data_IF_084606545390
#
_entry.id   IF_084606545390
#
_cell.length_a   1.000
_cell.length_b   1.000
_cell.length_c   1.000
_cell.angle_alpha   90.00
_cell.angle_beta   90.00
_cell.angle_gamma   90.00
#
_symmetry.space_group_name_H-M   'P 1'
#
loop_
_entity.id
_entity.type
_entity.pdbx_description
1 polymer ?
#
# COMPACT_ATOMS: atom_id res chain seq x y z
N UNK A 1 -7.42 -14.51 -43.78
CA UNK A 1 -8.40 -13.36 -43.83
C UNK A 1 -9.24 -13.08 -42.79
N UNK A 2 -9.34 -12.86 -41.57
CA UNK A 2 -10.50 -12.83 -40.88
C UNK A 2 -11.97 -12.51 -41.89
N UNK A 3 -12.76 -12.89 -41.81
CA UNK A 3 -14.08 -12.87 -43.05
C UNK A 3 -15.15 -11.50 -41.72
N UNK A 4 -15.51 -10.36 -42.60
CA UNK A 4 -16.11 -9.42 -42.13
C UNK A 4 -17.74 -10.13 -41.09
N UNK A 5 -17.59 -9.56 -39.84
CA UNK A 5 -18.91 -10.37 -39.13
C UNK A 5 -19.89 -9.94 -40.62
N UNK A 6 -21.28 -11.61 -40.61
CA UNK A 6 -22.11 -11.58 -41.01
C UNK A 6 -23.10 -11.61 -40.15
N UNK A 7 -24.03 -11.59 -40.69
CA UNK A 7 -25.50 -11.52 -39.77
C UNK A 7 -26.01 -13.06 -39.44
N UNK A 8 -25.37 -13.99 -40.30
CA UNK A 8 -25.41 -14.83 -40.06
C UNK A 8 -24.45 -16.11 -39.18
N UNK A 9 -23.41 -15.49 -38.68
CA UNK A 9 -23.14 -16.14 -37.55
C UNK A 9 -23.03 -15.87 -36.26
N UNK A 10 -24.15 -15.60 -35.96
CA UNK A 10 -25.37 -15.44 -34.66
C UNK A 10 -24.93 -13.73 -33.98
N UNK A 11 -25.26 -13.87 -32.55
CA UNK A 11 -24.97 -13.21 -31.63
C UNK A 11 -23.40 -12.79 -31.51
N UNK A 12 -23.12 -11.64 -30.87
CA UNK A 12 -21.78 -12.06 -30.42
C UNK A 12 -21.99 -12.59 -28.91
N UNK A 13 -20.55 -13.34 -28.81
CA UNK A 13 -20.65 -14.17 -27.39
C UNK A 13 -19.09 -13.90 -26.88
N UNK A 14 -19.02 -13.05 -25.92
CA UNK A 14 -18.25 -13.00 -24.85
C UNK A 14 -17.30 -14.35 -23.94
N UNK A 15 -16.16 -14.74 -25.00
CA UNK A 15 -15.85 -16.37 -24.00
C UNK A 15 -14.44 -15.68 -23.23
N UNK A 16 -14.27 -16.24 -22.53
CA UNK A 16 -12.95 -16.83 -21.80
C UNK A 16 -12.26 -18.07 -22.28
N UNK A 17 -11.23 -18.02 -22.91
CA UNK A 17 -10.24 -18.93 -23.67
C UNK A 17 -10.35 -20.29 -22.51
N UNK A 18 -10.45 -20.48 -21.55
CA UNK A 18 -10.02 -21.58 -20.38
C UNK A 18 -11.90 -21.99 -20.23
N UNK A 19 -12.90 -21.21 -20.43
CA UNK A 19 -13.92 -21.80 -19.88
C UNK A 19 -15.17 -21.67 -20.55
N UNK A 20 -15.81 -22.34 -21.15
CA UNK A 20 -17.38 -22.69 -21.94
C UNK A 20 -18.01 -21.35 -21.74
N UNK A 21 -18.57 -21.03 -23.06
CA UNK A 21 -19.26 -20.14 -23.14
C UNK A 21 -20.85 -19.50 -22.39
N UNK A 22 -20.97 -20.53 -21.57
CA UNK A 22 -21.97 -20.14 -20.54
C UNK A 22 -21.64 -19.19 -19.38
N UNK A 23 -20.27 -19.13 -19.08
CA UNK A 23 -19.22 -18.68 -17.96
C UNK A 23 -18.91 -17.72 -17.45
N UNK A 24 -18.96 -16.87 -18.65
CA UNK A 24 -18.32 -15.61 -18.49
C UNK A 24 -19.40 -14.54 -18.05
N UNK A 25 -18.07 -13.76 -16.61
CA UNK A 25 -18.15 -12.98 -16.04
C UNK A 25 -17.02 -11.95 -16.06
N UNK A 26 -17.53 -10.47 -16.01
CA UNK A 26 -16.29 -9.73 -15.77
C UNK A 26 -15.37 -9.72 -14.48
N UNK A 27 -15.63 -10.48 -13.18
CA UNK A 27 -15.46 -11.01 -12.34
C UNK A 27 -14.19 -11.61 -12.73
N UNK A 28 -14.67 -13.09 -13.54
CA UNK A 28 -13.74 -14.16 -13.97
C UNK A 28 -12.18 -13.75 -15.05
N UNK A 29 -13.40 -12.85 -15.95
CA UNK A 29 -12.09 -12.41 -16.66
C UNK A 29 -10.96 -11.49 -16.01
N UNK A 30 -11.47 -10.58 -14.94
CA UNK A 30 -10.41 -10.47 -14.16
C UNK A 30 -9.79 -10.88 -13.29
N UNK A 31 -10.53 -11.87 -12.56
CA UNK A 31 -9.20 -12.55 -11.86
C UNK A 31 -8.07 -13.86 -12.74
N UNK A 32 -8.46 -13.67 -14.02
CA UNK A 32 -7.71 -14.96 -14.87
C UNK A 32 -6.68 -13.94 -15.59
N UNK A 33 -7.08 -12.41 -15.65
CA UNK A 33 -6.27 -11.15 -16.54
C UNK A 33 -5.27 -11.03 -15.48
N UNK A 34 -5.66 -11.05 -14.09
CA UNK A 34 -4.95 -10.25 -13.30
C UNK A 34 -3.92 -11.21 -12.28
N UNK A 35 -3.88 -12.67 -12.27
CA UNK A 35 -3.70 -13.62 -11.60
C UNK A 35 -4.39 -12.92 -9.86
N UNK A 36 -5.86 -13.13 -10.06
CA UNK A 36 -6.07 -12.01 -8.73
C UNK A 36 -6.12 -13.35 -7.68
N UNK A 37 -5.42 -13.73 -6.77
CA UNK A 37 -5.48 -14.54 -5.56
C UNK A 37 -6.96 -13.87 -4.36
N UNK A 38 -8.14 -13.93 -4.81
CA UNK A 38 -8.97 -13.54 -4.03
C UNK A 38 -9.23 -14.10 -2.65
N UNK A 39 -8.56 -14.76 -2.28
CA UNK A 39 -8.50 -15.40 -1.16
C UNK A 39 -7.77 -14.56 -0.17
N UNK A 40 -6.83 -14.53 -0.82
CA UNK A 40 -5.41 -13.37 0.81
C UNK A 40 -5.75 -12.03 0.72
N UNK A 41 -6.46 -11.31 -0.76
CA UNK A 41 -6.56 -9.95 -0.44
C UNK A 41 -7.63 -9.96 0.03
N UNK A 42 -8.67 -10.81 0.10
CA UNK A 42 -10.12 -10.63 1.16
C UNK A 42 -9.82 -10.02 2.63
N UNK A 43 -8.91 -11.40 3.48
CA UNK A 43 -8.93 -10.90 4.35
C UNK A 43 -7.85 -9.94 4.86
N UNK A 44 -7.14 -9.36 4.02
CA UNK A 44 -6.12 -8.40 4.26
C UNK A 44 -7.01 -7.27 4.11
N UNK A 45 -7.83 -7.12 3.14
CA UNK A 45 -8.76 -5.87 2.51
C UNK A 45 -9.89 -5.85 4.05
N UNK A 46 -10.40 -6.59 4.39
CA UNK A 46 -11.58 -6.52 5.91
C UNK A 46 -10.78 -6.63 6.83
N UNK A 47 -9.67 -6.21 7.32
CA UNK A 47 -8.75 -6.46 8.47
C UNK A 47 -8.61 -4.76 8.36
N UNK A 48 -7.87 -3.89 7.25
CA UNK A 48 -7.28 -2.61 6.52
C UNK A 48 -8.90 -1.70 7.11
N UNK A 49 -9.80 -2.05 6.59
CA UNK A 49 -11.30 -1.41 6.85
C UNK A 49 -12.17 -1.73 8.34
N UNK A 50 -11.61 -2.61 8.95
CA UNK A 50 -11.53 -2.79 10.51
C UNK A 50 -10.64 -2.20 11.27
N UNK A 51 -9.79 -0.89 10.92
CA UNK A 51 -8.82 -0.81 11.58
C UNK A 51 -9.35 0.95 12.24
N UNK A 52 -9.52 1.16 13.38
CA UNK A 52 -10.04 2.24 14.33
C UNK A 52 -8.83 3.67 14.03
N UNK A 53 -9.25 3.84 12.79
CA UNK A 53 -8.27 5.03 12.44
C UNK A 53 -9.16 5.63 11.06
N UNK A 54 -8.99 6.90 10.75
CA UNK A 54 -9.38 8.08 9.94
C UNK A 54 -10.09 7.18 8.59
N UNK A 55 -10.58 7.57 7.76
CA UNK A 55 -10.98 7.06 6.50
C UNK A 55 -10.08 7.46 5.70
N UNK A 56 -9.39 8.14 5.85
CA UNK A 56 -8.18 9.07 5.07
C UNK A 56 -6.93 8.19 5.09
N UNK A 57 -6.82 7.38 6.47
CA UNK A 57 -5.57 6.91 7.17
C UNK A 57 -5.57 4.95 6.13
N UNK A 58 -7.54 4.71 6.10
CA UNK A 58 -7.80 3.48 5.54
C UNK A 58 -7.78 3.12 4.07
N UNK A 59 -7.96 4.11 3.60
CA UNK A 59 -8.01 4.76 1.90
C UNK A 59 -6.50 4.82 1.42
N UNK A 60 -5.49 5.39 2.39
CA UNK A 60 -4.37 5.65 1.85
C UNK A 60 -3.82 4.29 1.82
N UNK A 61 -3.89 3.74 3.01
CA UNK A 61 -2.88 1.67 2.98
C UNK A 61 -3.39 1.10 1.96
N UNK A 62 -5.04 1.16 1.18
CA UNK A 62 -5.42 0.82 0.06
C UNK A 62 -4.44 0.78 -0.85
N UNK A 63 -4.45 2.02 -1.34
CA UNK A 63 -3.86 2.49 -2.72
C UNK A 63 -2.28 2.21 -1.92
N UNK A 64 -1.97 2.09 -1.32
CA UNK A 64 -0.70 2.05 -0.67
C UNK A 64 -0.17 0.23 -1.31
N UNK A 65 -0.79 -0.64 -0.94
CA UNK A 65 -1.06 -1.89 -0.73
C UNK A 65 -0.96 -2.56 -2.37
N UNK A 66 -1.65 -1.94 -3.33
CA UNK A 66 -1.24 -2.35 -4.33
C UNK A 66 -1.04 -1.51 -5.11
N UNK A 67 0.40 -0.59 -4.61
CA UNK A 67 1.38 -0.36 -5.13
C UNK A 67 0.93 0.84 -6.32
N UNK A 68 -0.20 2.23 -6.10
CA UNK A 68 -0.64 3.04 -6.39
C UNK A 68 -0.35 4.66 -5.83
N UNK A 69 0.91 4.46 -5.19
CA UNK A 69 1.43 5.67 -4.69
C UNK A 69 2.06 6.08 -5.91
N UNK A 70 1.54 7.41 -6.10
CA UNK A 70 2.77 8.02 -6.89
C UNK A 70 4.33 8.59 -6.84
N UNK A 71 5.14 7.42 -7.06
CA UNK A 71 6.58 6.87 -6.45
C UNK A 71 7.07 7.72 -7.44
N UNK A 72 8.22 8.26 -7.42
CA UNK A 72 9.47 8.27 -8.59
C UNK A 72 9.78 7.85 -9.44
N UNK A 73 9.31 6.37 -9.28
CA UNK A 73 9.58 5.67 -10.62
C UNK A 73 8.18 5.52 -11.43
N UNK A 74 7.33 5.66 -10.75
CA UNK A 74 5.67 6.01 -11.11
C UNK A 74 5.77 7.34 -12.07
N UNK A 75 6.16 8.11 -11.98
CA UNK A 75 6.69 9.69 -12.36
C UNK A 75 7.78 9.59 -13.45
N UNK A 76 8.88 8.66 -13.17
CA UNK A 76 9.75 8.34 -14.40
C UNK A 76 9.47 8.49 -15.84
N UNK A 77 8.16 6.85 -15.32
CA UNK A 77 7.50 6.37 -16.76
C UNK A 77 6.61 7.33 -17.36
N UNK A 78 6.39 8.63 -16.48
CA UNK A 78 5.81 9.63 -17.38
C UNK A 78 6.39 11.05 -17.76
N UNK A 79 8.24 10.84 -17.77
CA UNK A 79 8.91 11.85 -17.56
C UNK A 79 8.95 12.99 -16.98
N UNK A 80 8.72 12.68 -15.56
CA UNK A 80 8.80 13.61 -14.94
C UNK A 80 9.80 13.55 -13.53
N UNK A 81 9.69 13.03 -13.39
CA UNK A 81 11.29 12.98 -12.15
C UNK A 81 12.02 12.01 -12.89
N UNK A 82 13.52 11.49 -11.95
CA UNK A 82 13.54 10.52 -11.69
C UNK A 82 13.42 9.43 -10.95
N UNK A 83 14.09 8.12 -11.38
CA UNK A 83 13.01 7.18 -10.18
C UNK A 83 14.03 7.09 -9.01
N UNK A 84 14.96 7.27 -8.68
CA UNK A 84 15.58 7.55 -7.25
C UNK A 84 15.06 8.09 -6.21
N UNK A 85 15.08 7.59 -5.03
CA UNK A 85 14.63 8.60 -4.37
C UNK A 85 15.58 9.42 -3.59
N UNK A 86 14.33 10.99 -3.23
CA UNK A 86 15.19 12.19 -3.00
C UNK A 86 15.96 11.89 -1.45
N UNK A 87 15.19 11.35 -0.72
CA UNK A 87 15.89 11.46 0.37
C UNK A 87 16.97 10.43 0.75
N UNK A 88 17.74 9.19 0.57
CA UNK A 88 18.38 8.58 0.52
C UNK A 88 19.33 8.09 -0.81
N UNK A 89 18.98 8.75 -1.88
CA UNK A 89 19.39 8.60 -3.24
C UNK A 89 20.52 7.14 -3.40
N UNK A 90 20.00 6.15 -2.89
CA UNK A 90 20.61 5.07 -3.07
C UNK A 90 19.77 3.79 -3.56
N UNK A 91 18.52 4.15 -3.09
CA UNK A 91 17.66 2.91 -3.54
C UNK A 91 16.72 3.36 -4.81
N UNK A 92 15.92 2.59 -6.04
CA UNK A 92 14.65 2.99 -6.25
C UNK A 92 13.23 3.77 -5.12
N UNK A 93 12.53 4.93 -5.19
CA UNK A 93 11.88 4.98 -4.52
C UNK A 93 10.45 4.07 -4.92
N UNK A 94 10.16 2.67 -4.15
CA UNK A 94 9.07 1.67 -4.34
C UNK A 94 7.98 2.51 -3.07
N UNK A 95 6.92 2.01 -3.14
CA UNK A 95 6.33 2.27 -1.84
C UNK A 95 6.81 1.41 -0.59
N UNK A 96 7.39 0.31 -0.97
CA UNK A 96 7.52 -0.17 0.57
C UNK A 96 8.88 0.29 0.80
N UNK A 97 9.67 0.78 -0.06
CA UNK A 97 10.79 1.31 0.25
C UNK A 97 10.72 2.91 1.22
N UNK A 98 9.69 3.72 0.63
CA UNK A 98 9.45 4.96 1.56
C UNK A 98 8.11 5.16 2.50
N UNK A 99 7.88 3.70 2.65
CA UNK A 99 7.07 3.38 3.52
C UNK A 99 7.62 2.64 5.02
N UNK A 100 9.03 1.90 4.60
CA UNK A 100 9.67 0.95 5.30
C UNK A 100 10.99 1.13 5.02
N UNK A 101 12.04 1.01 3.73
CA UNK A 101 13.27 0.87 3.84
C UNK A 101 14.24 2.10 3.53
N UNK A 102 13.81 3.40 3.22
CA UNK A 102 14.42 4.25 3.18
C UNK A 102 14.87 4.49 4.41
N UNK A 103 16.14 5.76 4.86
CA UNK A 103 16.77 6.16 6.17
C UNK A 103 15.76 6.88 6.90
N UNK A 104 14.99 7.55 6.02
CA UNK A 104 13.79 8.39 6.67
C UNK A 104 12.49 7.30 7.83
N UNK A 105 11.75 6.54 7.01
CA UNK A 105 11.38 5.33 7.67
C UNK A 105 11.93 4.83 8.75
N UNK A 106 13.13 3.90 8.43
CA UNK A 106 13.81 3.58 9.27
C UNK A 106 13.95 4.29 10.63
N UNK A 107 14.45 5.13 10.72
CA UNK A 107 14.53 5.74 12.06
C UNK A 107 13.89 5.99 13.02
N UNK A 108 12.31 5.70 12.36
CA UNK A 108 11.34 5.81 13.26
C UNK A 108 10.69 4.29 13.29
N UNK A 109 11.35 3.59 12.46
CA UNK A 109 10.82 1.77 12.91
C UNK A 109 12.07 1.68 13.72
N UNK A 110 13.60 1.93 14.02
CA UNK A 110 13.99 1.50 15.00
C UNK A 110 13.83 2.28 16.23
N UNK A 111 12.91 2.74 16.33
CA UNK A 111 11.93 3.49 17.73
C UNK A 111 11.20 2.84 18.10
N UNK A 112 10.48 2.03 17.43
CA UNK A 112 9.21 1.64 18.00
C UNK A 112 9.25 -0.13 17.47
N UNK A 113 10.01 -0.46 16.77
CA UNK A 113 9.74 -2.15 16.68
C UNK A 113 10.86 -2.61 17.78
N UNK A 114 10.44 -3.52 18.54
CA UNK A 114 11.32 -4.20 19.43
C UNK A 114 12.49 -4.76 18.47
N UNK A 115 13.37 -4.90 19.08
CA UNK A 115 14.74 -5.46 18.30
C UNK A 115 14.77 -6.98 17.78
N UNK A 116 13.82 -7.87 18.67
CA UNK A 116 13.51 -9.49 18.34
C UNK A 116 12.46 -9.12 17.54
N UNK A 117 12.03 -8.21 17.04
CA UNK A 117 10.59 -8.51 15.62
C UNK A 117 11.56 -7.65 14.12
N UNK A 118 12.60 -6.60 14.17
CA UNK A 118 13.05 -6.02 13.06
C UNK A 118 13.21 -6.85 12.42
N UNK A 119 13.68 -8.16 12.24
CA UNK A 119 14.35 -8.81 11.61
C UNK A 119 12.91 -9.61 10.74
N UNK A 120 11.82 -9.79 11.09
CA UNK A 120 10.54 -9.98 10.45
C UNK A 120 9.91 -8.82 9.54
N UNK A 121 9.81 -7.90 10.69
CA UNK A 121 9.57 -6.25 10.29
C UNK A 121 9.85 -5.75 8.71
N UNK A 122 11.52 -5.92 9.06
CA UNK A 122 12.40 -5.26 7.78
C UNK A 122 12.59 -6.83 6.76
N UNK A 123 11.79 -7.77 6.81
CA UNK A 123 11.84 -8.80 5.65
C UNK A 123 10.74 -8.81 4.67
N UNK A 124 10.79 -9.88 4.09
CA UNK A 124 9.66 -9.75 3.07
C UNK A 124 9.33 -8.96 1.71
N UNK A 125 8.30 -9.23 1.42
CA UNK A 125 7.93 -8.02 0.13
C UNK A 125 6.88 -6.95 0.95
N UNK A 126 6.16 -6.54 -0.14
CA UNK A 126 4.94 -5.73 0.56
C UNK A 126 3.93 -6.36 1.21
N UNK A 127 3.15 -7.49 0.55
CA UNK A 127 2.37 -8.69 0.68
C UNK A 127 2.41 -9.36 2.22
N UNK A 128 3.91 -9.47 2.00
CA UNK A 128 4.12 -10.09 4.14
C UNK A 128 4.47 -9.38 5.05
N UNK A 129 5.17 -7.78 4.41
CA UNK A 129 4.76 -6.50 5.22
C UNK A 129 3.18 -6.36 5.48
N UNK A 130 2.60 -6.07 5.04
CA UNK A 130 1.18 -5.46 5.54
C UNK A 130 0.22 -6.75 6.16
N UNK A 131 0.31 -8.12 5.51
CA UNK A 131 -0.36 -9.46 6.21
C UNK A 131 0.24 -9.04 8.09
N UNK A 132 1.77 -9.25 8.14
CA UNK A 132 2.19 -9.07 9.02
C UNK A 132 1.44 -8.31 10.08
N UNK A 133 1.92 -6.70 9.64
CA UNK A 133 1.25 -5.84 10.84
C UNK A 133 -0.36 -5.72 10.53
N UNK A 134 -1.04 -5.99 10.06
CA UNK A 134 -2.43 -5.99 10.11
C UNK A 134 -2.94 -6.96 10.82
N UNK A 135 -2.40 -8.42 10.59
CA UNK A 135 -2.52 -9.47 11.77
C UNK A 135 -1.87 -9.27 13.50
N UNK A 136 -1.33 -8.01 13.61
CA UNK A 136 -0.97 -8.16 14.68
C UNK A 136 -1.49 -7.52 15.85
N UNK A 137 -2.25 -8.40 16.68
CA UNK A 137 -3.65 -8.18 17.68
C UNK A 137 -2.64 -7.32 19.26
N UNK A 138 -1.91 -7.06 18.75
CA UNK A 138 -0.88 -6.63 20.08
C UNK A 138 -1.30 -5.54 20.55
N UNK A 139 -1.57 -5.20 21.59
CA UNK A 139 -1.63 -3.71 22.11
C UNK A 139 0.14 -2.76 22.05
N UNK A 140 0.20 -2.18 21.35
CA UNK A 140 1.04 -1.66 21.79
C UNK A 140 1.19 -0.38 23.04
N UNK A 141 2.52 0.56 22.84
CA UNK A 141 2.56 1.42 24.04
C UNK A 141 0.98 2.43 23.75
N UNK A 142 0.52 2.57 25.20
CA UNK A 142 -0.20 3.34 25.54
C UNK A 142 -1.96 3.14 25.19
N UNK A 143 -2.00 1.63 25.02
CA UNK A 143 -3.46 1.19 24.88
C UNK A 143 -3.85 1.24 23.29
N UNK A 144 -2.97 1.73 22.61
CA UNK A 144 -3.13 1.97 20.91
C UNK A 144 -2.89 0.34 20.48
N UNK A 145 -3.47 -0.22 19.38
CA UNK A 145 -3.49 -1.02 18.86
C UNK A 145 -2.33 -1.36 17.64
N UNK A 146 -1.46 -1.85 17.78
CA UNK A 146 -0.08 -1.65 16.80
C UNK A 146 -0.45 -1.48 15.31
N UNK A 147 -1.64 -2.37 14.92
CA UNK A 147 -2.01 -2.22 13.69
C UNK A 147 -2.34 -0.61 13.25
N UNK A 148 -3.18 -0.47 13.84
CA UNK A 148 -3.67 1.72 13.94
C UNK A 148 -2.52 2.00 14.38
N UNK A 149 -1.42 1.90 14.99
CA UNK A 149 -0.12 2.87 15.04
C UNK A 149 0.30 3.04 13.68
N UNK A 150 0.93 1.34 13.67
CA UNK A 150 1.69 1.27 11.98
C UNK A 150 1.08 1.84 10.85
N UNK A 151 -0.87 1.72 11.05
CA UNK A 151 -0.99 2.34 9.43
C UNK A 151 -0.92 3.68 9.23
N UNK A 152 -0.87 4.70 10.70
CA UNK A 152 -1.05 5.99 11.22
C UNK A 152 0.51 6.14 10.87
N UNK A 153 1.59 5.74 10.82
CA UNK A 153 3.28 5.93 10.86
C UNK A 153 3.44 5.76 9.50
N UNK A 154 3.10 4.82 8.56
CA UNK A 154 3.11 4.40 7.10
C UNK A 154 2.32 5.83 6.65
N UNK A 155 0.71 6.37 7.14
CA UNK A 155 0.18 7.71 6.40
C UNK A 155 1.24 8.74 6.79
N UNK A 156 1.60 9.42 8.08
CA UNK A 156 2.87 10.26 8.12
C UNK A 156 3.71 10.52 7.20
N UNK A 157 4.64 9.21 7.06
CA UNK A 157 5.71 9.02 6.79
C UNK A 157 5.59 9.60 4.86
N UNK A 158 4.27 9.25 4.60
CA UNK A 158 3.44 9.51 2.80
C UNK A 158 3.55 10.89 2.78
N UNK A 159 3.01 11.10 3.72
CA UNK A 159 2.13 12.64 4.18
C UNK A 159 3.05 13.76 4.15
N UNK A 160 4.22 13.66 4.80
CA UNK A 160 5.27 14.33 5.22
C UNK A 160 5.97 14.22 3.83
N UNK A 161 6.88 13.41 3.15
CA UNK A 161 7.49 13.42 1.95
C UNK A 161 6.48 14.07 1.35
N UNK A 162 5.36 13.56 0.55
CA UNK A 162 4.46 14.85 0.00
C UNK A 162 4.64 15.65 0.20
N UNK A 163 4.23 16.64 1.31
CA UNK A 163 4.58 18.26 1.37
C UNK A 163 5.86 18.54 1.53
N UNK A 164 7.26 17.78 1.62
CA UNK A 164 8.42 18.63 1.49
C UNK A 164 8.68 18.78 0.09
N UNK A 165 7.90 18.20 -1.19
CA UNK A 165 7.73 18.32 -2.49
C UNK A 165 7.13 18.84 -2.64
N UNK A 166 6.03 19.86 -2.15
CA UNK A 166 5.13 20.73 -2.80
C UNK A 166 4.97 22.15 -1.90
N UNK A 167 5.84 21.63 -0.45
CA UNK A 167 5.75 22.82 0.27
C UNK A 167 7.44 23.33 0.77
N UNK A 168 8.00 24.67 0.30
CA UNK A 168 9.11 24.68 0.73
C UNK A 168 9.45 25.56 2.25
N UNK A 169 8.38 25.64 3.12
CA UNK A 169 8.28 26.07 4.12
C UNK A 169 8.04 24.71 4.87
N UNK A 170 7.69 23.56 4.69
CA UNK A 170 7.71 22.44 5.23
C UNK A 170 8.46 22.24 6.26
N UNK A 171 8.64 21.61 7.80
CA UNK A 171 9.78 20.71 8.34
C UNK A 171 8.83 19.70 8.87
N UNK A 172 9.39 18.55 8.98
CA UNK A 172 9.12 17.07 9.84
C UNK A 172 9.11 17.66 10.84
N UNK A 173 7.85 17.18 12.00
CA UNK A 173 8.20 16.98 13.38
C UNK A 173 9.15 16.32 13.88
N UNK A 174 9.91 17.27 14.99
CA UNK A 174 11.16 17.21 15.89
C UNK A 174 11.02 15.58 16.24
N UNK A 175 9.82 15.27 16.94
CA UNK A 175 9.46 14.30 17.72
C UNK A 175 8.15 13.37 16.70
N UNK A 176 8.93 12.91 15.67
CA UNK A 176 7.82 12.13 15.01
C UNK A 176 6.95 11.25 15.30
N UNK A 177 7.32 10.23 16.28
CA UNK A 177 6.49 9.10 17.22
C UNK A 177 5.81 9.57 18.08
N UNK A 178 5.87 10.77 19.03
CA UNK A 178 4.98 11.25 19.78
C UNK A 178 4.02 12.55 19.12
N UNK A 179 4.30 12.89 17.72
CA UNK A 179 3.46 13.83 17.11
C UNK A 179 2.24 12.73 16.52
N UNK A 180 3.08 11.37 15.74
CA UNK A 180 1.32 10.58 15.49
C UNK A 180 1.26 9.98 16.56
N UNK A 181 2.04 9.60 17.93
CA UNK A 181 1.01 8.61 19.33
C UNK A 181 0.11 9.99 19.40
N UNK A 182 -0.01 11.16 19.52
CA UNK A 182 -1.24 12.17 20.03
C UNK A 182 -2.09 12.07 18.61
N UNK A 183 -2.07 12.20 17.42
CA UNK A 183 -3.18 12.10 16.92
C UNK A 183 -3.95 10.68 16.54
N UNK A 184 -3.26 9.32 16.60
CA UNK A 184 -3.77 8.65 16.94
C UNK A 184 -4.55 8.25 18.40
N UNK A 185 -4.39 9.17 19.73
CA UNK A 185 -5.25 9.59 20.16
C UNK A 185 -6.17 10.18 20.75
N UNK A 186 -6.00 11.11 19.72
CA UNK A 186 -7.38 11.99 19.52
C UNK A 186 -8.57 11.44 18.62
N UNK A 187 -8.51 10.39 18.07
CA UNK A 187 -8.91 10.10 16.91
C UNK A 187 -9.89 8.41 17.76
N UNK A 188 -9.18 8.57 19.01
CA UNK A 188 -9.65 7.38 20.03
C UNK A 188 -10.71 8.00 21.30
#
# INVERSE_FOLDING_TARGET
AILPPAAENGKDVQVISSAGTDEYSVARLFNLLCDFDECMVQDQWKKNWCLHVTERIRHFLWIAFHERLPTNPVKARMGIAHMMCDHCRDNEETSLHVLRDCDVAKKIWMIVVPSAARANFFGGDMIHWFTTNLQCNSTWINDIKWPEFWASVCFYLWNWRSREYHDDNYSQPVKPVNFIMQHCREYH
#
